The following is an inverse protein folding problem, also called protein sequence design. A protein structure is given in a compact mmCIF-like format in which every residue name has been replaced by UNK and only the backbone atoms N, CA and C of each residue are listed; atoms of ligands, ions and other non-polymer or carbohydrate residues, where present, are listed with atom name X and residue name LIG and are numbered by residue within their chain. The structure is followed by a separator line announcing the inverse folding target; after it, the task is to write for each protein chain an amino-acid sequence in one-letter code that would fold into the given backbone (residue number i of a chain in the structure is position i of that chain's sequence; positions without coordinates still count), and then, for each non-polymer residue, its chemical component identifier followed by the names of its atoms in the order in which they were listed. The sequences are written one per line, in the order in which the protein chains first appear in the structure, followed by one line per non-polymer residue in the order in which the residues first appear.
data_IF_766306729063
#
_entry.id   IF_766306729063
#
_cell.length_a   1.000
_cell.length_b   1.000
_cell.length_c   1.000
_cell.angle_alpha   90.00
_cell.angle_beta   90.00
_cell.angle_gamma   90.00
#
_symmetry.space_group_name_H-M   'P 1'
#
loop_
_entity.id
_entity.type
_entity.pdbx_description
1 polymer ?
#
# COMPACT_ATOMS: atom_id res chain seq x y z
N UNK A 1 16.04 2.96 -7.09
CA UNK A 1 16.70 3.76 -6.59
C UNK A 1 15.66 4.87 -5.90
N UNK A 2 15.02 4.73 -4.90
CA UNK A 2 13.94 5.88 -4.07
C UNK A 2 15.16 6.62 -3.86
N UNK A 3 14.80 8.04 -4.56
CA UNK A 3 15.99 9.17 -4.20
C UNK A 3 15.93 9.83 -2.74
N UNK A 4 14.68 8.99 -2.04
CA UNK A 4 14.56 9.77 -0.37
C UNK A 4 14.13 8.36 0.90
N UNK A 5 14.98 8.36 1.56
CA UNK A 5 14.85 7.25 2.58
C UNK A 5 13.44 7.41 3.17
N UNK A 6 12.94 6.36 3.66
CA UNK A 6 11.76 6.00 4.20
C UNK A 6 11.88 7.28 5.80
N UNK A 7 11.30 8.26 5.98
CA UNK A 7 10.87 9.09 7.02
C UNK A 7 10.22 8.05 8.01
N UNK A 8 10.40 7.40 9.45
CA UNK A 8 9.57 7.29 10.37
C UNK A 8 9.72 8.00 11.29
N UNK A 9 8.44 7.82 12.05
CA UNK A 9 7.70 8.64 12.66
C UNK A 9 7.20 8.20 13.84
N UNK A 10 7.34 7.92 15.71
CA UNK A 10 6.20 7.66 16.21
C UNK A 10 5.11 7.94 16.13
N UNK A 11 4.02 7.03 16.81
CA UNK A 11 2.65 7.56 17.50
C UNK A 11 2.66 8.76 18.04
N UNK A 12 1.91 9.82 18.38
CA UNK A 12 1.80 10.67 18.85
C UNK A 12 1.25 9.98 20.24
N UNK A 13 1.53 11.26 21.58
CA UNK A 13 1.11 10.95 22.55
C UNK A 13 -0.52 10.77 22.60
N UNK A 14 -0.84 10.45 23.59
CA UNK A 14 -2.16 9.74 23.73
C UNK A 14 -3.20 11.09 23.56
N UNK A 15 -2.57 12.20 24.52
CA UNK A 15 -3.77 13.44 24.15
C UNK A 15 -3.61 14.13 23.50
N UNK A 16 -2.79 14.07 22.45
CA UNK A 16 -2.32 14.72 21.10
C UNK A 16 -2.67 13.69 19.90
N UNK A 17 -2.96 12.60 19.93
CA UNK A 17 -3.58 11.67 19.56
C UNK A 17 -5.14 11.62 19.43
N UNK A 18 -5.70 11.93 20.65
CA UNK A 18 -7.31 12.55 20.96
C UNK A 18 -7.93 13.65 20.06
N UNK A 19 -6.98 14.74 20.57
CA UNK A 19 -7.01 15.83 20.00
C UNK A 19 -7.24 16.00 18.38
N UNK A 20 -5.99 15.17 17.90
CA UNK A 20 -6.28 15.21 16.31
C UNK A 20 -7.23 14.26 16.13
N UNK A 21 -7.79 13.46 16.59
CA UNK A 21 -8.92 12.51 16.65
C UNK A 21 -10.48 13.18 16.65
N UNK A 22 -10.53 13.88 17.22
CA UNK A 22 -11.71 14.97 17.80
C UNK A 22 -11.89 15.63 16.00
N UNK A 23 -10.70 16.35 15.88
CA UNK A 23 -10.44 17.51 14.53
C UNK A 23 -11.13 16.48 13.23
N UNK A 24 -10.42 15.15 13.07
CA UNK A 24 -10.64 14.61 12.37
C UNK A 24 -12.31 14.26 11.90
N UNK A 25 -12.68 13.75 13.26
CA UNK A 25 -14.28 13.58 13.64
C UNK A 25 -15.60 14.68 12.55
N UNK A 26 -14.65 15.85 12.92
CA UNK A 26 -15.91 17.09 12.38
C UNK A 26 -15.77 17.22 10.77
N UNK A 27 -14.40 17.30 10.27
CA UNK A 27 -14.19 17.84 8.88
C UNK A 27 -13.10 16.96 8.22
N UNK A 28 -12.66 16.51 7.05
CA UNK A 28 -11.68 16.36 6.62
C UNK A 28 -11.17 17.27 5.60
N UNK A 29 -11.50 18.56 5.62
CA UNK A 29 -11.20 19.05 4.81
C UNK A 29 -9.95 20.01 5.46
N UNK A 30 -8.65 19.38 5.25
CA UNK A 30 -7.31 20.24 5.42
C UNK A 30 -6.55 20.96 4.98
N UNK A 31 -6.32 21.81 5.54
CA UNK A 31 -4.92 23.14 5.01
C UNK A 31 -3.55 23.03 5.65
N UNK A 32 -2.89 23.03 4.91
CA UNK A 32 -1.47 23.19 5.37
C UNK A 32 -0.86 24.53 5.42
N UNK A 33 -0.66 25.34 6.62
CA UNK A 33 0.68 26.34 6.68
C UNK A 33 1.71 26.45 6.38
N UNK A 34 2.15 26.72 5.28
CA UNK A 34 3.75 26.64 4.85
C UNK A 34 4.59 28.23 4.82
N UNK A 35 5.40 28.71 5.61
CA UNK A 35 5.96 29.81 5.18
C UNK A 35 5.01 30.97 5.35
N UNK A 36 4.23 31.56 6.60
CA UNK A 36 3.15 32.39 6.41
C UNK A 36 1.69 32.05 5.80
N UNK A 37 1.94 31.01 4.66
CA UNK A 37 0.86 30.96 3.59
C UNK A 37 -0.14 29.90 4.12
N UNK A 38 -1.25 29.85 3.96
CA UNK A 38 -2.14 28.76 4.05
C UNK A 38 -2.31 27.99 2.78
N UNK A 39 -1.94 27.11 2.51
CA UNK A 39 -2.21 26.07 1.48
C UNK A 39 -3.57 25.25 1.31
N UNK A 40 -4.43 25.57 0.22
CA UNK A 40 -5.56 24.00 0.27
C UNK A 40 -4.74 22.97 -0.77
N UNK A 41 -4.87 21.83 -0.40
CA UNK A 41 -4.49 20.76 -0.45
C UNK A 41 -5.24 19.77 -1.91
N UNK A 42 -4.91 19.60 -3.07
CA UNK A 42 -5.73 18.97 -4.36
C UNK A 42 -6.06 17.52 -3.50
N UNK A 43 -7.72 16.79 -4.53
CA UNK A 43 -7.76 15.82 -3.34
C UNK A 43 -7.00 15.08 -3.00
N UNK A 44 -6.32 14.27 -4.25
CA UNK A 44 -4.58 13.55 -3.65
C UNK A 44 -4.68 13.95 -2.43
N UNK A 45 -3.62 14.85 -2.50
CA UNK A 45 -2.73 15.16 -1.77
C UNK A 45 -3.25 15.20 -0.22
N UNK A 46 -4.79 16.06 -0.22
CA UNK A 46 -5.62 15.60 1.05
C UNK A 46 -5.91 14.39 1.25
N UNK A 47 -6.16 13.52 0.78
CA UNK A 47 -6.49 11.97 1.25
C UNK A 47 -5.41 11.57 2.13
N UNK A 48 -4.44 11.41 1.09
CA UNK A 48 -2.96 11.04 1.43
C UNK A 48 -2.30 11.98 2.71
N UNK A 49 -3.08 13.08 3.58
CA UNK A 49 -2.75 13.79 4.63
C UNK A 49 -3.98 12.76 5.90
N UNK A 50 -5.19 12.79 4.94
CA UNK A 50 -5.88 12.38 6.16
C UNK A 50 -5.81 11.22 6.24
N UNK A 51 -5.34 10.10 5.72
CA UNK A 51 -4.89 9.06 6.11
C UNK A 51 -3.61 8.74 7.08
N UNK A 52 -3.04 9.52 6.54
CA UNK A 52 -1.53 9.80 7.53
C UNK A 52 -1.87 10.51 9.16
N UNK A 53 -2.82 11.64 9.11
CA UNK A 53 -3.34 12.17 10.32
C UNK A 53 -4.27 11.28 11.35
N UNK A 54 -5.01 10.02 10.39
CA UNK A 54 -5.98 9.39 11.15
C UNK A 54 -5.34 8.01 11.70
N UNK A 55 -4.04 7.87 10.91
CA UNK A 55 -3.27 6.69 11.82
C UNK A 55 -2.40 7.43 13.25
N UNK A 56 -2.17 8.11 13.30
CA UNK A 56 -1.15 9.10 14.18
C UNK A 56 -2.27 9.53 15.11
N UNK A 57 -3.47 9.89 14.85
CA UNK A 57 -4.91 9.50 15.95
C UNK A 57 -5.27 8.34 16.79
N UNK A 58 -4.89 7.41 15.92
CA UNK A 58 -5.16 6.08 16.61
C UNK A 58 -3.56 5.88 17.14
N UNK A 59 -2.37 6.38 17.52
CA UNK A 59 -1.63 6.52 18.04
C UNK A 59 -0.56 5.30 17.15
N UNK A 60 -0.31 5.39 15.97
CA UNK A 60 0.21 4.26 15.19
C UNK A 60 1.93 5.40 14.83
N UNK A 61 2.53 4.29 14.80
CA UNK A 61 3.91 4.49 14.46
C UNK A 61 3.28 4.49 12.42
N UNK A 62 4.68 5.94 12.07
CA UNK A 62 4.06 5.46 10.81
C UNK A 62 5.33 5.97 9.58
N UNK A 63 5.58 5.21 8.44
CA UNK A 63 6.72 5.34 7.67
C UNK A 63 6.10 5.69 6.35
N UNK A 64 6.93 7.22 6.14
CA UNK A 64 6.47 7.90 4.79
C UNK A 64 7.83 7.28 3.76
N UNK A 65 7.06 6.92 2.63
CA UNK A 65 8.36 6.60 1.78
C UNK A 65 7.67 7.14 0.21
N UNK A 66 8.14 7.65 -0.72
CA UNK A 66 8.10 7.52 -2.20
C UNK A 66 7.52 5.99 -2.69
N UNK A 67 6.82 5.88 -3.73
CA UNK A 67 7.16 4.73 -4.56
C UNK A 67 7.96 4.21 -5.48
N UNK A 68 8.51 3.17 -5.25
CA UNK A 68 9.51 2.91 -6.04
C UNK A 68 8.97 1.97 -7.19
N UNK A 69 9.60 2.38 -8.18
CA UNK A 69 9.51 2.05 -9.48
C UNK A 69 9.65 0.72 -9.67
N UNK A 70 10.74 0.15 -9.29
CA UNK A 70 11.61 -0.90 -8.98
C UNK A 70 11.74 -1.49 -7.82
N UNK A 71 11.64 -2.38 -7.49
CA UNK A 71 11.51 -2.99 -6.63
C UNK A 71 12.84 -4.09 -6.11
N UNK A 72 13.47 -4.00 -4.85
CA UNK A 72 14.37 -5.40 -4.50
C UNK A 72 13.24 -6.82 -4.50
N UNK A 73 14.05 -8.09 -4.17
CA UNK A 73 13.14 -9.07 -4.14
C UNK A 73 12.53 -9.33 -2.90
N UNK A 74 13.43 -8.45 -1.72
CA UNK A 74 12.25 -8.30 -0.43
C UNK A 74 11.16 -7.39 -0.63
N UNK A 75 11.02 -6.15 -0.89
CA UNK A 75 10.48 -5.11 -1.26
C UNK A 75 8.82 -5.70 -2.01
N UNK A 76 9.38 -6.56 -3.06
CA UNK A 76 8.39 -7.27 -4.22
C UNK A 76 7.28 -8.21 -2.91
N UNK A 77 8.20 -8.96 -2.59
CA UNK A 77 7.50 -10.03 -1.45
C UNK A 77 6.65 -9.33 -0.51
N UNK A 78 7.03 -8.12 -0.02
CA UNK A 78 6.38 -7.51 1.00
C UNK A 78 4.90 -7.48 0.21
N UNK A 79 5.13 -6.60 -0.32
CA UNK A 79 4.28 -5.91 -1.61
C UNK A 79 3.25 -6.78 -2.03
N UNK A 80 3.78 -7.91 -2.07
CA UNK A 80 2.60 -9.09 -3.03
C UNK A 80 2.11 -9.91 -1.72
N UNK A 81 2.13 -9.65 -0.33
CA UNK A 81 2.13 -10.32 0.47
C UNK A 81 2.07 -11.79 0.84
N UNK A 82 3.49 -12.16 0.24
CA UNK A 82 3.81 -13.78 0.19
C UNK A 82 5.63 -13.68 0.44
N UNK A 83 5.94 -15.13 0.88
CA UNK A 83 7.31 -15.32 1.75
C UNK A 83 8.00 -14.90 0.33
N UNK A 84 9.13 -14.86 0.77
CA UNK A 84 10.58 -13.93 0.09
C UNK A 84 11.13 -15.80 -1.13
N UNK A 85 10.75 -16.83 -0.50
CA UNK A 85 11.30 -17.69 -1.19
C UNK A 85 10.49 -18.18 -2.15
N UNK A 86 9.09 -18.28 -1.94
CA UNK A 86 7.94 -18.00 -2.96
C UNK A 86 8.20 -17.28 -4.03
N UNK A 87 8.27 -15.69 -3.94
CA UNK A 87 8.32 -14.63 -4.83
C UNK A 87 9.82 -15.06 -6.11
N UNK A 88 10.39 -15.84 -5.08
CA UNK A 88 11.96 -15.97 -6.05
C UNK A 88 11.92 -16.84 -6.79
N UNK A 89 11.16 -18.02 -6.66
CA UNK A 89 10.50 -19.49 -7.22
C UNK A 89 9.90 -18.96 -8.48
N UNK A 90 9.13 -18.13 -8.29
CA UNK A 90 8.13 -17.64 -9.62
C UNK A 90 8.90 -16.54 -10.76
N UNK A 91 10.16 -15.55 -9.52
CA UNK A 91 10.62 -15.08 -11.00
C UNK A 91 11.63 -16.13 -11.52
N UNK A 92 12.13 -16.94 -10.83
CA UNK A 92 12.85 -18.13 -11.49
C UNK A 92 12.26 -19.00 -12.73
N UNK A 93 10.76 -19.24 -12.47
CA UNK A 93 9.69 -19.45 -13.96
C UNK A 93 9.72 -18.95 -14.46
N UNK A 94 9.64 -17.65 -14.49
CA UNK A 94 9.30 -16.71 -15.39
C UNK A 94 7.64 -15.84 -14.98
N UNK A 95 7.04 -15.65 -14.22
CA UNK A 95 6.06 -15.87 -13.76
C UNK A 95 5.43 -14.41 -13.62
N UNK A 96 7.10 -13.81 -12.75
CA UNK A 96 7.02 -12.71 -12.58
C UNK A 96 8.23 -11.94 -13.53
N UNK A 97 8.07 -11.17 -14.56
CA UNK A 97 8.74 -10.35 -14.50
C UNK A 97 10.34 -9.49 -14.25
N UNK A 98 11.29 -10.31 -14.17
CA UNK A 98 12.59 -9.70 -13.85
C UNK A 98 14.08 -9.21 -14.33
N UNK A 99 14.43 -8.10 -14.29
CA UNK A 99 15.31 -7.71 -14.55
C UNK A 99 16.83 -8.04 -13.81
N UNK A 100 18.28 -7.97 -13.72
CA UNK A 100 19.09 -8.03 -13.37
C UNK A 100 20.12 -6.78 -13.50
N UNK A 101 20.30 -6.41 -12.91
CA UNK A 101 21.28 -5.66 -12.34
C UNK A 101 22.51 -6.07 -11.54
N UNK A 102 23.80 -6.57 -12.50
CA UNK A 102 24.56 -7.46 -11.83
C UNK A 102 24.17 -8.85 -11.25
N UNK A 103 24.29 -9.21 -10.08
CA UNK A 103 23.52 -10.36 -9.61
C UNK A 103 22.16 -10.26 -8.77
N UNK A 104 21.97 -9.10 -8.99
CA UNK A 104 20.93 -8.08 -7.81
C UNK A 104 19.38 -8.46 -9.06
N UNK A 105 18.55 -9.11 -8.28
CA UNK A 105 17.06 -9.41 -9.08
C UNK A 105 16.18 -7.86 -9.07
N UNK A 106 15.59 -7.09 -9.79
CA UNK A 106 15.21 -5.59 -9.59
C UNK A 106 13.62 -5.90 -10.73
N UNK A 107 12.52 -5.96 -9.90
CA UNK A 107 10.90 -6.28 -10.04
C UNK A 107 10.30 -4.96 -10.58
N UNK A 108 9.68 -4.94 -11.47
CA UNK A 108 9.16 -3.71 -11.48
C UNK A 108 7.66 -3.93 -11.20
N UNK A 109 7.31 -2.89 -10.32
CA UNK A 109 6.48 -2.69 -9.46
C UNK A 109 4.55 -3.23 -10.06
N UNK A 110 4.91 -2.66 -11.04
CA UNK A 110 3.72 -2.69 -12.49
C UNK A 110 3.48 -4.14 -11.95
N UNK A 111 4.88 -4.96 -12.23
CA UNK A 111 4.40 -6.53 -12.78
C UNK A 111 4.15 -7.36 -11.30
N UNK A 112 4.67 -6.77 -10.15
CA UNK A 112 3.52 -7.53 -8.75
C UNK A 112 2.57 -6.87 -8.86
N UNK A 113 1.98 -5.16 -8.96
CA UNK A 113 0.41 -5.40 -9.15
C UNK A 113 -0.04 -6.33 -10.43
N UNK A 114 0.23 -6.19 -11.81
CA UNK A 114 -0.55 -6.83 -12.50
C UNK A 114 -0.64 -8.48 -11.99
N UNK A 115 0.16 -9.15 -11.22
CA UNK A 115 -0.03 -10.27 -10.42
C UNK A 115 -0.82 -10.69 -9.56
N UNK A 116 -0.92 -9.86 -8.66
CA UNK A 116 -1.93 -9.55 -7.93
C UNK A 116 -3.44 -9.22 -8.25
N UNK A 117 -3.28 -8.63 -9.51
CA UNK A 117 -4.74 -7.96 -9.76
C UNK A 117 -5.36 -9.25 -10.39
N UNK A 118 -4.32 -10.35 -10.85
CA UNK A 118 -4.69 -11.62 -11.89
C UNK A 118 -5.36 -12.37 -11.08
N UNK A 119 -4.44 -12.67 -9.55
CA UNK A 119 -5.01 -13.73 -8.51
C UNK A 119 -6.61 -12.92 -7.91
N UNK A 120 -6.70 -11.78 -7.60
CA UNK A 120 -7.86 -11.28 -7.08
C UNK A 120 -9.16 -11.96 -8.28
N UNK A 121 -8.85 -11.76 -9.74
CA UNK A 121 -9.97 -12.10 -10.75
C UNK A 121 -10.00 -13.17 -10.81
N UNK A 122 -8.94 -14.21 -10.25
CA UNK A 122 -9.11 -15.57 -10.41
C UNK A 122 -10.03 -16.47 -8.98
N UNK A 123 -9.95 -16.06 -7.74
CA UNK A 123 -10.56 -16.12 -6.53
C UNK A 123 -12.10 -15.47 -6.63
N UNK A 124 -12.11 -14.17 -7.25
CA UNK A 124 -13.55 -13.70 -7.66
C UNK A 124 -14.23 -14.69 -8.55
N UNK A 125 -13.66 -15.88 -9.48
CA UNK A 125 -14.41 -16.46 -10.93
C UNK A 125 -14.12 -17.92 -9.85
N UNK A 126 -13.71 -18.29 -8.74
CA UNK A 126 -13.86 -19.61 -7.72
C UNK A 126 -15.01 -19.27 -7.15
N UNK A 127 -15.13 -18.44 -6.37
CA UNK A 127 -16.24 -17.72 -5.87
C UNK A 127 -17.56 -17.52 -6.43
N UNK A 128 -17.82 -16.95 -7.56
CA UNK A 128 -18.95 -17.39 -8.50
C UNK A 128 -19.41 -18.95 -8.65
N UNK A 129 -18.48 -19.58 -9.09
CA UNK A 129 -18.51 -20.84 -9.86
C UNK A 129 -19.00 -21.82 -7.93
N UNK A 130 -18.37 -21.54 -7.25
CA UNK A 130 -19.41 -22.13 -5.98
C UNK A 130 -20.47 -21.84 -5.74
N UNK A 131 -20.90 -20.36 -5.99
CA UNK A 131 -22.04 -19.69 -5.13
C UNK A 131 -23.28 -20.71 -6.19
N UNK A 132 -22.51 -20.69 -7.79
CA UNK A 132 -23.41 -21.26 -8.65
C UNK A 132 -23.84 -22.40 -8.33
N UNK A 133 -23.16 -23.71 -8.02
CA UNK A 133 -23.02 -25.37 -8.04
C UNK A 133 -24.20 -25.31 -6.77
N UNK A 134 -24.21 -24.69 -5.91
CA UNK A 134 -24.83 -24.26 -3.95
C UNK A 134 -26.19 -24.39 -5.01
N UNK A 135 -26.51 -23.43 -5.73
CA UNK A 135 -28.14 -23.08 -6.24
C UNK A 135 -29.03 -24.11 -6.95
N UNK A 136 -28.04 -25.00 -7.48
CA UNK A 136 -29.09 -26.11 -8.32
C UNK A 136 -29.23 -27.37 -8.00
N UNK A 137 -28.73 -27.46 -6.40
CA UNK A 137 -29.25 -28.64 -5.77
C UNK A 137 -30.43 -28.71 -4.62
N UNK A 138 -31.37 -27.22 -4.19
CA UNK A 138 -32.12 -26.98 -3.80
C UNK A 138 -33.84 -26.45 -4.67
N UNK A 139 -33.61 -27.26 -5.83
CA UNK A 139 -35.04 -27.53 -6.50
C UNK A 139 -35.31 -28.76 -6.76
#
# INVERSE_FOLDING_TARGET
MALIAPRMTAGLPVEDAEKLQRALEGSHDITVFVDGTVHRLPPQARDAVVDLLGRFSRGEAVAVSSVEEVLTTSQAAELAGISHTFLRNMTDRGEIPVEYRGTHRRIRRAAITAWLDQQRKTEQAKQRASENDGSAAAE
#
